data_IF_355950244210
#
_entry.id   IF_355950244210
#
_cell.length_a   1.000
_cell.length_b   1.000
_cell.length_c   1.000
_cell.angle_alpha   90.00
_cell.angle_beta   90.00
_cell.angle_gamma   90.00
#
_symmetry.space_group_name_H-M   'P 1'
#
loop_
_entity.id
_entity.type
_entity.pdbx_description
1 polymer ?
#
# COMPACT_ATOMS: atom_id res chain seq x y z
N UNK A 1 -43.96 46.88 -21.91
CA UNK A 1 -43.06 46.33 -21.34
C UNK A 1 -43.32 45.01 -21.10
N UNK A 2 -43.69 43.43 -21.89
CA UNK A 2 -44.08 42.62 -21.61
C UNK A 2 -42.98 41.59 -20.57
N UNK A 3 -43.32 41.71 -19.52
CA UNK A 3 -42.11 40.28 -19.05
C UNK A 3 -42.42 39.04 -19.45
N UNK A 4 -41.38 37.88 -19.76
CA UNK A 4 -41.66 37.35 -21.08
C UNK A 4 -41.55 36.21 -19.25
N UNK A 5 -42.44 34.64 -19.15
CA UNK A 5 -42.33 34.29 -18.32
C UNK A 5 -41.28 32.86 -18.34
N UNK A 6 -40.12 33.11 -17.35
CA UNK A 6 -39.12 31.90 -17.22
C UNK A 6 -39.67 30.39 -17.58
N UNK A 7 -38.90 30.00 -18.83
CA UNK A 7 -39.30 28.87 -19.17
C UNK A 7 -38.44 28.15 -17.82
N UNK A 8 -39.14 27.66 -17.53
CA UNK A 8 -38.90 26.50 -16.13
C UNK A 8 -37.97 25.37 -16.50
N UNK A 9 -36.71 25.59 -15.15
CA UNK A 9 -35.44 24.80 -14.82
C UNK A 9 -35.80 23.19 -15.04
N UNK A 10 -37.34 22.72 -15.25
CA UNK A 10 -37.52 21.06 -15.60
C UNK A 10 -36.39 20.80 -16.49
N UNK A 11 -35.26 20.66 -16.61
CA UNK A 11 -34.49 19.76 -17.34
C UNK A 11 -34.48 18.38 -16.77
N UNK A 12 -35.05 17.61 -17.64
CA UNK A 12 -35.66 16.03 -17.06
C UNK A 12 -34.02 15.35 -16.72
N UNK A 13 -34.55 15.37 -15.33
CA UNK A 13 -33.31 14.07 -14.82
C UNK A 13 -33.11 13.01 -15.98
N UNK A 14 -32.96 13.24 -16.66
CA UNK A 14 -32.17 11.81 -17.32
C UNK A 14 -31.93 10.63 -16.35
N UNK A 15 -32.47 9.97 -15.69
CA UNK A 15 -31.87 9.44 -14.62
C UNK A 15 -31.24 8.00 -15.97
N UNK A 16 -29.96 8.08 -16.07
CA UNK A 16 -29.81 7.07 -16.79
C UNK A 16 -29.35 5.51 -16.55
N UNK A 17 -30.68 4.79 -17.49
CA UNK A 17 -30.83 3.46 -17.31
C UNK A 17 -29.62 2.76 -17.99
N UNK A 18 -28.74 3.55 -18.86
CA UNK A 18 -27.87 2.89 -19.80
C UNK A 18 -26.72 2.66 -18.87
N UNK A 19 -26.63 2.90 -17.41
CA UNK A 19 -25.42 2.94 -16.47
C UNK A 19 -25.79 0.75 -15.91
N UNK A 20 -26.85 0.58 -16.01
CA UNK A 20 -27.04 -0.97 -14.96
C UNK A 20 -26.27 -1.85 -16.05
N UNK A 21 -26.58 -2.43 -17.81
CA UNK A 21 -25.70 -3.18 -17.74
C UNK A 21 -24.28 -3.29 -17.99
N UNK A 22 -23.88 -1.88 -17.43
CA UNK A 22 -21.92 -2.25 -17.35
C UNK A 22 -21.47 -2.78 -16.06
N UNK A 23 -22.41 -2.62 -14.77
CA UNK A 23 -22.23 -2.99 -13.60
C UNK A 23 -21.45 -4.48 -13.24
N UNK A 24 -22.30 -5.30 -13.83
CA UNK A 24 -21.72 -6.97 -13.54
C UNK A 24 -20.42 -7.24 -14.22
N UNK A 25 -19.83 -6.46 -15.58
CA UNK A 25 -18.87 -6.48 -16.04
C UNK A 25 -17.84 -5.72 -15.26
N UNK A 26 -17.87 -4.78 -14.70
CA UNK A 26 -16.72 -3.72 -13.62
C UNK A 26 -16.70 -4.52 -12.51
N UNK A 27 -17.69 -5.13 -11.90
CA UNK A 27 -17.47 -6.60 -10.95
C UNK A 27 -16.68 -7.60 -10.96
N UNK A 28 -16.58 -8.13 -12.49
CA UNK A 28 -16.28 -9.35 -13.03
C UNK A 28 -14.56 -8.75 -12.79
N UNK A 29 -14.40 -7.62 -13.45
CA UNK A 29 -13.24 -7.37 -13.76
C UNK A 29 -12.33 -6.78 -12.06
N UNK A 30 -13.10 -6.15 -11.46
CA UNK A 30 -12.77 -6.01 -10.09
C UNK A 30 -12.04 -7.42 -9.27
N UNK A 31 -13.46 -8.11 -9.53
CA UNK A 31 -13.23 -9.51 -8.95
C UNK A 31 -11.74 -10.07 -9.45
N UNK A 32 -11.29 -10.30 -10.47
CA UNK A 32 -10.16 -10.71 -11.18
C UNK A 32 -8.78 -9.71 -10.57
N UNK A 33 -9.01 -8.22 -9.95
CA UNK A 33 -8.44 -7.46 -9.79
C UNK A 33 -7.95 -8.21 -8.25
N UNK A 34 -9.23 -8.58 -7.56
CA UNK A 34 -8.70 -9.08 -6.15
C UNK A 34 -7.90 -10.77 -5.83
N UNK A 35 -8.31 -11.42 -7.00
CA UNK A 35 -7.84 -12.69 -6.84
C UNK A 35 -6.46 -12.61 -7.60
N UNK A 36 -6.39 -11.79 -8.71
CA UNK A 36 -4.60 -11.22 -8.52
C UNK A 36 -3.79 -10.94 -7.99
N UNK A 37 -4.25 -9.71 -7.28
CA UNK A 37 -3.42 -9.23 -5.82
C UNK A 37 -3.66 -10.49 -4.83
N UNK A 38 -4.37 -11.32 -4.44
CA UNK A 38 -4.34 -12.63 -3.83
C UNK A 38 -3.24 -13.61 -3.73
N UNK A 39 -3.08 -13.87 -5.06
CA UNK A 39 -2.18 -14.55 -5.92
C UNK A 39 -0.73 -13.91 -5.97
N UNK A 40 -0.69 -12.57 -5.77
CA UNK A 40 0.46 -12.02 -6.22
C UNK A 40 0.73 -12.01 -4.83
N UNK A 41 0.44 -12.14 -3.45
CA UNK A 41 0.50 -12.05 -2.28
C UNK A 41 0.85 -12.90 -1.58
N UNK A 42 0.14 -13.85 -1.79
CA UNK A 42 1.06 -15.66 -2.02
C UNK A 42 1.96 -16.04 -2.14
N UNK A 43 2.40 -15.05 -3.20
CA UNK A 43 3.57 -15.54 -3.66
C UNK A 43 4.57 -15.17 -3.18
N UNK A 44 4.61 -13.16 -2.95
CA UNK A 44 5.09 -12.66 -1.96
C UNK A 44 5.10 -13.30 -0.30
N UNK A 45 4.82 -13.96 -0.19
CA UNK A 45 4.17 -14.54 1.23
C UNK A 45 4.87 -16.18 1.12
N UNK A 46 4.92 -16.97 0.63
CA UNK A 46 5.52 -18.04 0.05
C UNK A 46 7.36 -17.87 -0.41
N UNK A 47 8.07 -16.85 -1.12
CA UNK A 47 9.15 -16.22 -1.27
C UNK A 47 9.91 -15.67 0.15
N UNK A 48 9.02 -14.72 1.07
CA UNK A 48 9.49 -14.82 2.25
C UNK A 48 9.73 -15.93 3.41
N UNK A 49 8.64 -17.03 3.37
CA UNK A 49 8.73 -17.87 3.70
C UNK A 49 9.76 -18.89 3.46
N UNK A 50 10.02 -19.18 1.86
CA UNK A 50 10.75 -19.72 1.74
C UNK A 50 12.60 -19.12 1.92
N UNK A 51 12.79 -17.82 2.37
CA UNK A 51 13.67 -17.21 3.03
C UNK A 51 13.90 -17.24 4.21
N UNK A 52 13.10 -17.20 4.92
CA UNK A 52 12.93 -16.86 6.19
C UNK A 52 13.92 -18.52 6.98
N UNK A 53 14.62 -18.25 8.32
CA UNK A 53 14.83 -19.24 9.03
C UNK A 53 13.68 -19.97 9.35
N UNK A 54 13.97 -21.56 9.46
CA UNK A 54 13.04 -22.81 9.59
C UNK A 54 12.50 -22.34 11.24
N UNK A 55 11.51 -22.31 11.52
CA UNK A 55 10.56 -22.28 12.74
C UNK A 55 9.87 -20.84 13.54
N UNK A 56 10.40 -20.49 12.00
CA UNK A 56 9.47 -18.64 12.24
C UNK A 56 7.85 -19.14 12.00
N UNK A 57 6.77 -18.08 13.47
CA UNK A 57 6.10 -18.80 13.24
C UNK A 57 4.77 -18.05 11.91
N UNK A 58 3.84 -18.80 11.65
CA UNK A 58 2.95 -18.07 9.88
C UNK A 58 2.48 -16.83 10.45
N UNK A 59 2.13 -16.54 11.97
CA UNK A 59 1.85 -14.93 12.01
C UNK A 59 2.84 -13.76 11.71
N UNK A 60 4.32 -14.37 12.11
CA UNK A 60 5.17 -13.52 11.69
C UNK A 60 6.00 -13.42 11.01
N UNK A 61 6.11 -14.60 9.77
CA UNK A 61 5.83 -13.96 8.39
C UNK A 61 5.01 -13.40 7.86
N UNK A 62 3.64 -13.53 7.60
CA UNK A 62 3.10 -12.63 7.23
C UNK A 62 3.18 -11.04 7.97
N UNK A 63 2.79 -11.01 9.06
CA UNK A 63 3.40 -9.22 9.46
C UNK A 63 5.04 -9.07 8.99
N UNK A 64 6.06 -9.68 8.51
CA UNK A 64 7.01 -9.53 7.72
C UNK A 64 6.83 -9.05 6.02
N UNK A 65 5.72 -10.36 5.53
CA UNK A 65 5.42 -9.69 4.09
C UNK A 65 4.25 -8.47 3.90
N UNK A 66 3.63 -8.04 5.07
CA UNK A 66 2.14 -6.73 4.72
C UNK A 66 2.94 -5.85 4.30
N UNK A 67 4.05 -5.35 4.28
CA UNK A 67 4.59 -4.45 3.85
C UNK A 67 4.87 -4.08 2.40
N UNK A 68 4.48 -5.68 2.19
CA UNK A 68 4.10 -5.93 0.17
C UNK A 68 2.95 -5.40 -0.50
N UNK A 69 2.04 -5.57 0.36
CA UNK A 69 0.63 -5.62 0.03
C UNK A 69 0.49 -4.41 -0.52
N UNK A 70 0.72 -3.04 -0.48
CA UNK A 70 0.38 -2.18 -1.27
C UNK A 70 1.39 -2.49 -2.92
N UNK A 71 2.83 -3.32 -2.98
CA UNK A 71 3.00 -2.98 -4.24
C UNK A 71 2.25 -3.77 -4.73
N UNK A 72 1.73 -5.20 -4.17
CA UNK A 72 0.92 -5.94 -4.87
C UNK A 72 -0.27 -6.45 -5.59
N UNK A 73 -1.15 -5.14 -4.54
CA UNK A 73 -2.09 -4.48 -4.94
C UNK A 73 -2.05 -3.48 -6.07
N UNK A 74 -1.11 -2.85 -6.55
CA UNK A 74 -1.16 -1.70 -7.39
C UNK A 74 -0.58 -2.70 -8.72
N UNK A 75 0.13 -3.75 -8.81
CA UNK A 75 0.61 -4.76 -9.73
C UNK A 75 -0.31 -5.42 -10.30
N UNK A 76 -1.72 -5.71 -9.48
CA UNK A 76 -3.14 -6.94 -10.02
C UNK A 76 -3.46 -5.80 -10.59
N UNK A 77 -3.93 -4.76 -9.76
CA UNK A 77 -4.95 -3.23 -10.49
C UNK A 77 -4.65 -3.29 -11.63
N UNK A 78 -2.97 -2.92 -12.38
CA UNK A 78 -2.43 -2.91 -13.51
C UNK A 78 -2.36 -3.69 -14.52
N UNK A 79 -2.26 -4.92 -14.20
CA UNK A 79 -1.94 -6.33 -14.96
C UNK A 79 -3.72 -6.09 -15.69
N UNK A 80 -4.33 -6.72 -14.84
CA UNK A 80 -5.90 -6.38 -15.04
C UNK A 80 -6.60 -5.69 -16.24
N UNK A 81 -5.77 -4.39 -15.64
CA UNK A 81 -6.31 -3.68 -16.83
C UNK A 81 -5.87 -3.11 -18.32
N UNK A 82 -4.54 -4.29 -17.79
CA UNK A 82 -3.58 -4.32 -18.89
C UNK A 82 -4.38 -5.64 -20.25
N UNK A 83 -4.80 -6.48 -19.30
CA UNK A 83 -5.17 -7.59 -19.71
C UNK A 83 -6.83 -7.41 -20.46
N UNK A 84 -7.50 -6.64 -19.77
CA UNK A 84 -8.80 -6.11 -20.01
C UNK A 84 -8.98 -5.15 -21.64
N UNK A 85 -7.56 -4.14 -21.75
CA UNK A 85 -7.29 -3.67 -22.73
C UNK A 85 -6.76 -4.27 -23.76
N UNK A 86 -5.74 -5.65 -24.24
CA UNK A 86 -5.38 -6.70 -24.90
C UNK A 86 -6.42 -7.34 -25.56
N UNK A 87 -7.21 -7.41 -24.71
CA UNK A 87 -8.65 -8.21 -25.40
C UNK A 87 -9.84 -7.25 -25.82
N UNK A 88 -9.87 -6.08 -25.93
CA UNK A 88 -10.37 -4.96 -26.08
C UNK A 88 -11.58 -4.35 -25.41
N UNK A 89 -11.73 -5.28 -24.39
CA UNK A 89 -12.86 -5.09 -23.23
C UNK A 89 -13.27 -3.68 -22.63
N UNK A 90 -11.89 -2.82 -22.99
CA UNK A 90 -12.30 -1.78 -22.38
C UNK A 90 -12.71 -0.80 -23.35
N UNK A 91 -12.37 -1.10 -24.99
CA UNK A 91 -13.22 -0.41 -25.82
C UNK A 91 -14.73 -0.86 -25.86
N UNK A 92 -15.03 -2.11 -25.76
CA UNK A 92 -16.34 -2.33 -25.71
C UNK A 92 -17.20 -1.78 -24.79
N UNK A 93 -16.75 -1.62 -23.09
CA UNK A 93 -17.04 -1.29 -22.12
C UNK A 93 -17.40 0.58 -23.13
N UNK A 94 -16.35 1.29 -23.35
CA UNK A 94 -16.67 2.23 -23.78
C UNK A 94 -17.81 2.58 -24.58
N UNK A 95 -17.88 1.61 -25.52
CA UNK A 95 -18.91 1.75 -26.79
C UNK A 95 -20.69 1.40 -25.68
N UNK A 96 -20.59 1.40 -24.84
CA UNK A 96 -21.84 1.26 -23.79
C UNK A 96 -21.83 2.69 -22.88
N UNK A 97 -20.64 3.25 -23.08
CA UNK A 97 -20.71 4.82 -22.28
C UNK A 97 -19.77 4.25 -20.72
N UNK A 98 -19.38 2.94 -20.68
CA UNK A 98 -18.78 3.47 -19.50
C UNK A 98 -16.81 3.94 -19.21
N UNK A 99 -16.77 4.95 -19.10
CA UNK A 99 -15.35 6.06 -18.94
C UNK A 99 -14.46 4.84 -18.74
N UNK A 100 -13.30 4.53 -19.52
CA UNK A 100 -12.24 3.82 -19.18
C UNK A 100 -11.36 3.93 -18.02
N UNK A 101 -11.82 5.61 -17.16
CA UNK A 101 -11.01 5.87 -15.53
C UNK A 101 -12.05 5.42 -15.04
N UNK A 102 -12.74 4.65 -15.06
CA UNK A 102 -13.62 4.34 -14.10
C UNK A 102 -13.43 2.78 -13.88
N UNK A 103 -13.17 2.22 -14.66
CA UNK A 103 -12.32 0.93 -15.06
C UNK A 103 -11.87 0.80 -14.46
N UNK A 104 -10.44 1.43 -14.02
CA UNK A 104 -9.16 1.07 -13.67
C UNK A 104 -9.43 1.90 -11.76
N UNK A 105 -10.30 2.69 -11.32
CA UNK A 105 -11.06 3.41 -9.94
C UNK A 105 -11.30 1.63 -9.50
N UNK A 106 -11.83 0.86 -9.98
CA UNK A 106 -12.82 -0.21 -9.35
C UNK A 106 -11.71 -1.23 -9.25
N UNK A 107 -11.12 -1.14 -10.66
CA UNK A 107 -9.93 -2.74 -10.17
C UNK A 107 -9.00 -1.98 -9.07
N UNK A 108 -8.82 -1.24 -8.70
CA UNK A 108 -7.78 -0.31 -7.71
C UNK A 108 -8.48 -0.16 -6.45
N UNK A 109 -9.73 0.05 -5.82
CA UNK A 109 -10.41 -0.05 -4.88
C UNK A 109 -10.66 -1.41 -4.41
N UNK A 110 -10.97 -2.29 -5.40
CA UNK A 110 -10.63 -3.31 -5.06
C UNK A 110 -9.42 -4.22 -4.67
N UNK A 111 -8.57 -3.70 -5.72
CA UNK A 111 -7.32 -3.98 -4.96
C UNK A 111 -6.88 -3.69 -3.79
N UNK A 112 -7.23 -2.56 -3.63
CA UNK A 112 -6.48 -1.90 -2.16
C UNK A 112 -7.48 -2.92 -0.71
N UNK A 113 -8.07 -3.96 -0.85
CA UNK A 113 -8.37 -5.08 0.23
C UNK A 113 -7.31 -5.35 0.95
N UNK A 114 -6.27 -6.42 0.48
CA UNK A 114 -5.28 -7.12 1.25
C UNK A 114 -4.92 -5.43 2.26
N UNK A 115 -4.05 -4.48 1.66
CA UNK A 115 -3.79 -3.16 2.29
C UNK A 115 -4.75 -2.77 3.54
N UNK A 116 -5.82 -2.69 2.87
CA UNK A 116 -7.03 -2.20 4.32
C UNK A 116 -6.83 -3.60 4.84
N UNK A 117 -7.14 -4.49 5.07
CA UNK A 117 -6.99 -5.94 5.88
C UNK A 117 -5.55 -5.72 6.57
N UNK A 118 -4.31 -5.08 6.28
CA UNK A 118 -3.05 -5.01 6.75
C UNK A 118 -2.91 -3.93 7.63
N UNK A 119 -3.61 -3.27 7.45
CA UNK A 119 -4.07 -1.48 8.09
C UNK A 119 -5.05 -1.79 9.17
N UNK A 120 -5.88 -2.77 9.02
CA UNK A 120 -6.72 -2.82 10.40
C UNK A 120 -6.05 -3.98 11.55
N UNK A 121 -5.09 -4.76 11.10
CA UNK A 121 -4.44 -5.72 11.57
C UNK A 121 -3.27 -4.79 12.34
N UNK A 122 -2.78 -4.22 11.81
CA UNK A 122 -1.92 -3.15 12.52
C UNK A 122 -2.02 -2.17 13.37
N UNK A 123 -3.38 -1.77 13.21
CA UNK A 123 -4.47 -0.67 13.63
C UNK A 123 -5.03 -1.40 15.11
N UNK A 124 -5.17 -2.89 15.47
CA UNK A 124 -5.54 -3.63 16.28
C UNK A 124 -4.53 -4.58 17.19
N UNK A 125 -2.95 -3.91 17.06
CA UNK A 125 -1.83 -4.43 17.48
C UNK A 125 -1.77 -6.24 16.86
N UNK A 126 -2.29 -6.22 16.54
CA UNK A 126 -2.33 -8.00 15.95
C UNK A 126 -0.56 -7.90 15.20
N UNK A 127 -0.17 -6.65 14.49
CA UNK A 127 0.92 -7.07 13.66
C UNK A 127 1.83 -6.20 14.34
N UNK A 128 3.51 -6.55 14.64
CA UNK A 128 4.15 -5.48 15.25
C UNK A 128 4.30 -4.28 13.92
N UNK A 129 4.70 -3.16 14.44
CA UNK A 129 4.85 -1.82 13.41
C UNK A 129 6.22 -1.72 13.90
N UNK A 130 6.79 -2.15 14.71
CA UNK A 130 8.38 -1.55 15.34
C UNK A 130 9.24 -1.83 14.29
N UNK A 131 9.00 -2.18 13.46
CA UNK A 131 10.02 -2.52 11.67
C UNK A 131 10.11 -1.19 10.94
N UNK A 132 8.85 -0.70 11.32
CA UNK A 132 8.73 0.64 10.83
C UNK A 132 9.62 1.70 11.55
N UNK A 133 9.31 2.13 12.57
CA UNK A 133 10.24 2.59 13.64
C UNK A 133 11.48 2.12 13.89
N UNK A 134 13.29 1.87 12.88
CA UNK A 134 13.88 1.16 13.10
C UNK A 134 14.44 2.27 14.19
N UNK A 135 15.18 1.63 15.77
CA UNK A 135 15.85 2.46 16.40
C UNK A 135 16.93 2.49 15.91
N UNK A 136 18.14 3.37 16.52
CA UNK A 136 19.51 3.13 16.22
C UNK A 136 19.93 2.42 16.68
N UNK A 137 20.72 1.19 16.30
CA UNK A 137 21.43 0.04 16.94
C UNK A 137 22.00 0.62 18.03
N UNK A 138 21.68 0.28 19.59
CA UNK A 138 22.41 0.49 20.84
C UNK A 138 23.58 -0.18 21.11
N UNK A 139 24.36 -0.24 21.27
CA UNK A 139 25.69 -0.79 22.29
C UNK A 139 25.10 -1.51 22.94
N UNK A 140 24.93 -2.47 22.91
CA UNK A 140 24.23 -3.81 23.54
C UNK A 140 24.80 -3.27 24.91
N UNK A 141 23.71 -3.13 26.08
CA UNK A 141 24.31 -2.60 27.72
C UNK A 141 24.19 -3.85 28.52
N UNK A 142 25.26 -4.40 28.20
CA UNK A 142 25.89 -5.26 29.20
C UNK A 142 25.59 -4.73 30.87
N UNK A 143 24.55 -5.53 31.47
CA UNK A 143 24.24 -4.89 33.18
C UNK A 143 25.04 -6.63 33.61
N UNK A 144 26.16 -5.95 34.31
CA UNK A 144 27.22 -6.40 35.34
C UNK A 144 26.24 -6.96 36.75
N UNK A 145 26.24 -8.31 36.95
CA UNK A 145 25.42 -8.32 38.45
C UNK A 145 26.25 -8.69 39.25
N UNK A 146 27.83 -8.81 39.11
CA UNK A 146 29.21 -9.15 40.11
C UNK A 146 29.49 -10.85 39.80
N UNK A 147 28.38 -11.16 38.57
CA UNK A 147 28.56 -12.62 38.57
C UNK A 147 28.96 -13.04 37.02
N UNK A 148 27.99 -12.40 36.22
CA UNK A 148 27.91 -12.38 34.92
C UNK A 148 27.41 -10.90 34.50
N UNK A 149 28.15 -10.82 33.19
CA UNK A 149 27.67 -9.94 32.19
C UNK A 149 25.90 -10.03 31.38
N UNK A 150 25.36 -9.86 31.46
CA UNK A 150 24.21 -10.26 31.28
C UNK A 150 23.52 -9.19 30.00
N UNK A 151 23.11 -9.45 28.89
CA UNK A 151 22.62 -8.65 28.23
C UNK A 151 20.81 -9.45 27.59
N UNK A 152 19.87 -8.41 28.78
CA UNK A 152 18.88 -8.90 28.13
C UNK A 152 18.20 -8.49 26.24
N UNK A 153 18.75 -7.97 26.09
CA UNK A 153 18.70 -7.43 24.23
C UNK A 153 19.02 -9.00 23.56
N UNK A 154 20.14 -9.35 23.97
CA UNK A 154 21.07 -10.38 23.24
C UNK A 154 20.26 -12.05 23.70
N UNK A 155 19.73 -11.75 24.58
CA UNK A 155 19.27 -12.56 25.37
C UNK A 155 20.39 -13.66 26.08
N UNK A 156 21.90 -13.31 26.18
CA UNK A 156 22.66 -13.65 26.44
C UNK A 156 23.32 -13.37 27.43
N UNK A 157 23.51 -14.27 28.42
CA UNK A 157 24.84 -14.03 29.52
C UNK A 157 25.98 -14.73 29.46
N UNK A 158 26.68 -13.54 29.42
CA UNK A 158 28.82 -13.85 29.90
C UNK A 158 29.41 -14.09 31.56
N UNK A 159 29.87 -15.82 31.75
CA UNK A 159 30.25 -16.06 32.68
C UNK A 159 31.66 -14.91 32.93
N UNK A 160 32.24 -14.70 34.12
CA UNK A 160 33.70 -14.46 33.95
C UNK A 160 34.63 -15.41 33.36
N UNK A 161 34.37 -16.74 33.34
CA UNK A 161 35.25 -17.42 32.55
C UNK A 161 35.01 -17.46 31.07
N UNK A 162 34.29 -16.31 30.59
CA UNK A 162 34.00 -15.96 29.11
C UNK A 162 33.24 -16.84 28.31
N UNK A 163 32.46 -17.96 29.07
CA UNK A 163 31.28 -19.12 28.70
C UNK A 163 29.77 -18.38 28.51
N UNK A 164 29.19 -18.59 27.23
CA UNK A 164 28.09 -17.81 26.59
C UNK A 164 26.82 -18.81 27.12
N UNK A 165 26.26 -18.31 27.92
CA UNK A 165 24.97 -18.68 28.29
C UNK A 165 23.62 -18.49 27.72
N UNK A 166 22.54 -18.97 27.28
CA UNK A 166 21.24 -18.71 26.89
C UNK A 166 21.10 -18.17 28.28
N UNK A 167 20.00 -16.66 28.15
CA UNK A 167 19.20 -16.00 29.26
C UNK A 167 17.99 -16.93 29.79
N UNK A 168 17.75 -17.78 30.40
CA UNK A 168 16.80 -18.74 30.94
C UNK A 168 15.19 -18.58 30.44
N UNK A 169 15.48 -17.21 30.92
CA UNK A 169 13.95 -16.04 30.27
C UNK A 169 14.32 -15.71 29.32
N UNK A 170 14.05 -15.55 27.67
CA UNK A 170 14.03 -14.87 26.92
C UNK A 170 13.52 -13.67 27.36
N UNK A 171 13.89 -12.49 27.63
CA UNK A 171 13.22 -11.39 28.22
C UNK A 171 12.71 -11.03 27.20
N UNK A 172 11.01 -11.62 26.98
CA UNK A 172 9.75 -11.10 26.21
C UNK A 172 9.63 -9.74 26.32
N UNK A 173 10.45 -8.63 26.97
CA UNK A 173 10.14 -7.35 26.57
C UNK A 173 11.63 -6.47 27.03
N UNK A 174 12.77 -7.34 26.70
CA UNK A 174 14.29 -6.43 26.65
C UNK A 174 14.21 -5.63 25.17
N UNK A 175 13.57 -4.66 24.93
CA UNK A 175 13.08 -4.36 23.67
C UNK A 175 11.90 -3.33 23.15
N UNK A 176 11.09 -3.44 24.51
CA UNK A 176 9.80 -3.10 24.30
C UNK A 176 10.30 -1.51 23.83
N UNK A 177 10.48 -1.34 22.23
CA UNK A 177 10.73 0.17 21.84
C UNK A 177 9.57 1.22 22.58
N UNK A 178 8.85 1.81 23.58
CA UNK A 178 7.95 2.84 23.39
C UNK A 178 7.26 3.25 22.09
N UNK A 179 6.63 2.78 21.32
CA UNK A 179 6.62 3.06 20.00
C UNK A 179 5.93 4.33 20.39
N UNK A 180 6.40 5.39 19.12
CA UNK A 180 5.69 6.98 18.90
C UNK A 180 4.34 7.17 19.22
N UNK A 181 4.02 7.71 19.94
CA UNK A 181 2.17 7.99 19.84
C UNK A 181 1.65 7.77 18.56
N UNK A 182 0.53 7.55 19.00
CA UNK A 182 -0.37 6.60 17.36
C UNK A 182 0.63 5.93 16.45
N UNK A 183 1.61 5.21 16.45
CA UNK A 183 2.28 4.68 15.67
C UNK A 183 1.41 3.84 14.37
N UNK A 184 0.75 2.70 15.17
CA UNK A 184 -0.23 1.94 14.86
C UNK A 184 -1.00 2.31 14.07
N UNK A 185 -1.56 3.90 14.21
CA UNK A 185 -2.86 4.46 13.50
C UNK A 185 -2.20 4.77 12.64
N UNK A 186 -1.22 5.50 12.67
CA UNK A 186 -0.45 6.20 11.33
C UNK A 186 -0.05 5.25 10.50
N UNK A 187 0.61 4.13 10.82
CA UNK A 187 1.39 3.09 10.10
C UNK A 187 0.04 2.02 9.34
N UNK A 188 -1.37 2.31 10.15
CA UNK A 188 -1.99 0.81 9.46
C UNK A 188 -2.76 2.08 8.35
N UNK A 189 -2.91 3.61 8.51
CA UNK A 189 -3.64 4.54 7.42
C UNK A 189 -2.54 4.41 6.18
N UNK A 190 -0.78 4.44 6.39
CA UNK A 190 -0.22 4.53 5.35
C UNK A 190 -0.41 3.57 4.64
N UNK A 191 -0.63 2.15 5.19
CA UNK A 191 -0.71 1.11 4.55
C UNK A 191 -1.61 0.97 3.78
N UNK A 192 -3.65 1.42 3.88
CA UNK A 192 -4.51 1.60 2.94
C UNK A 192 -4.40 2.66 2.30
N UNK A 193 -3.36 4.21 2.57
CA UNK A 193 -3.54 4.79 1.79
C UNK A 193 -2.31 4.39 0.49
N UNK A 194 -1.23 3.74 0.76
CA UNK A 194 -0.50 3.40 -0.09
C UNK A 194 -1.16 2.29 -1.28
N UNK A 195 -1.60 1.80 -1.09
CA UNK A 195 -2.72 0.66 -1.21
C UNK A 195 -3.40 0.75 -2.26
N UNK A 196 -4.33 1.46 -2.16
CA UNK A 196 -5.01 2.34 -3.01
C UNK A 196 -4.31 3.60 -3.69
N UNK A 197 -3.24 4.40 -3.65
CA UNK A 197 -2.94 5.65 -3.68
C UNK A 197 -1.77 4.87 -5.39
N UNK A 198 -0.70 3.51 -5.15
CA UNK A 198 -0.34 3.36 -5.83
C UNK A 198 -1.01 2.57 -7.10
N UNK A 199 -2.37 1.45 -6.11
CA UNK A 199 -3.32 0.69 -7.21
C UNK A 199 -3.19 1.95 -8.18
N UNK A 200 -4.26 3.36 -7.74
CA UNK A 200 -4.58 4.20 -8.93
C UNK A 200 -3.80 4.90 -9.76
N UNK A 201 -2.29 5.10 -9.47
CA UNK A 201 -1.19 5.70 -10.11
C UNK A 201 -0.87 4.60 -11.50
N UNK A 202 -1.14 3.42 -10.59
CA UNK A 202 -0.27 2.04 -11.75
C UNK A 202 -1.88 1.77 -12.89
N UNK A 203 -2.93 1.81 -12.45
CA UNK A 203 -3.82 1.83 -13.70
C UNK A 203 -4.08 3.41 -14.49
N UNK A 204 -4.09 4.65 -13.77
CA UNK A 204 -4.10 5.86 -14.68
C UNK A 204 -2.53 5.43 -15.38
N UNK A 205 -1.54 5.47 -15.52
CA UNK A 205 -0.10 5.04 -15.93
C UNK A 205 -0.58 4.07 -17.73
N UNK A 206 -1.03 3.26 -17.10
CA UNK A 206 -1.61 2.55 -18.50
C UNK A 206 -2.69 3.03 -19.47
N UNK A 207 -3.85 4.33 -18.97
CA UNK A 207 -4.84 4.61 -19.53
C UNK A 207 -4.50 5.92 -20.29
N UNK A 208 -3.34 6.24 -20.62
CA UNK A 208 -2.68 7.13 -21.34
C UNK A 208 -3.07 6.61 -23.08
N UNK A 209 -3.61 6.95 -24.21
CA UNK A 209 -3.38 6.08 -25.00
C UNK A 209 -2.10 6.98 -25.43
N UNK A 210 -1.46 6.03 -26.57
CA UNK A 210 -0.23 6.75 -27.47
C UNK A 210 -0.90 7.66 -28.31
N UNK A 211 -1.34 8.84 -28.14
CA UNK A 211 -1.34 9.94 -29.04
C UNK A 211 -0.43 10.05 -30.04
N UNK A 212 -0.52 9.66 -31.29
CA UNK A 212 0.57 9.80 -32.05
C UNK A 212 1.39 7.81 -32.39
N UNK A 213 1.33 7.68 -33.57
CA UNK A 213 1.46 6.11 -33.83
C UNK A 213 2.94 6.10 -34.00
N UNK A 214 3.66 7.06 -33.46
CA UNK A 214 5.58 6.48 -33.43
C UNK A 214 6.41 6.67 -32.26
N UNK A 215 6.38 5.64 -32.63
CA UNK A 215 8.09 5.18 -31.23
C UNK A 215 7.77 4.70 -29.69
N UNK A 216 8.26 3.29 -29.83
CA UNK A 216 8.41 2.13 -28.82
C UNK A 216 8.94 2.71 -27.58
N UNK A 217 10.60 3.68 -28.10
CA UNK A 217 11.28 4.57 -27.11
C UNK A 217 10.42 5.30 -25.84
N UNK A 218 9.55 6.13 -26.03
CA UNK A 218 8.93 7.16 -24.96
C UNK A 218 7.85 5.87 -24.60
N UNK A 219 7.88 4.78 -24.45
CA UNK A 219 6.50 3.84 -24.06
C UNK A 219 7.27 4.32 -22.36
N UNK A 220 8.77 3.13 -22.29
CA UNK A 220 9.39 3.23 -21.15
C UNK A 220 9.58 4.47 -20.50
N UNK A 221 10.11 5.39 -20.84
CA UNK A 221 9.77 7.10 -20.40
C UNK A 221 8.15 7.41 -19.39
N UNK A 222 7.69 7.17 -20.64
CA UNK A 222 6.17 7.27 -20.18
C UNK A 222 5.46 6.65 -18.47
N UNK A 223 6.21 5.01 -18.81
CA UNK A 223 6.04 4.11 -17.86
C UNK A 223 6.65 4.86 -16.25
N UNK A 224 8.00 5.00 -16.63
CA UNK A 224 9.05 5.68 -15.33
C UNK A 224 7.89 6.90 -14.76
N UNK A 225 7.79 7.56 -15.83
CA UNK A 225 7.17 9.01 -15.18
C UNK A 225 5.88 8.87 -14.78
N UNK A 226 5.17 7.83 -15.05
CA UNK A 226 4.05 7.52 -14.26
C UNK A 226 4.04 6.68 -13.17
N UNK A 227 4.96 6.08 -12.79
CA UNK A 227 5.48 5.57 -11.50
C UNK A 227 6.15 6.48 -10.35
N UNK A 228 7.06 7.51 -10.99
CA UNK A 228 8.27 8.44 -10.37
C UNK A 228 7.55 8.90 -9.48
N UNK A 229 6.09 9.22 -9.23
CA UNK A 229 5.41 9.74 -8.02
C UNK A 229 5.59 9.06 -6.78
N UNK A 230 5.19 7.82 -7.06
CA UNK A 230 4.56 6.75 -6.40
C UNK A 230 6.24 6.25 -5.84
N UNK A 231 6.94 6.40 -6.34
CA UNK A 231 8.53 6.07 -5.74
C UNK A 231 9.12 7.23 -4.94
N UNK A 232 8.82 8.49 -5.49
CA UNK A 232 9.05 9.56 -4.40
C UNK A 232 8.53 9.78 -3.26
N UNK A 233 6.89 9.79 -3.16
CA UNK A 233 5.87 9.03 -2.35
C UNK A 233 6.61 8.66 -0.89
N UNK A 234 6.65 7.02 -1.79
CA UNK A 234 7.35 5.88 -1.02
C UNK A 234 8.39 6.27 -0.05
N UNK A 235 9.32 6.54 -0.72
CA UNK A 235 10.86 7.63 -0.30
C UNK A 235 10.33 8.79 0.46
N UNK A 236 9.25 9.51 0.32
CA UNK A 236 9.44 10.15 1.43
C UNK A 236 8.44 9.30 2.63
N UNK A 237 7.78 8.74 2.75
CA UNK A 237 7.26 8.05 3.83
C UNK A 237 7.97 7.63 4.12
N UNK A 238 8.75 6.54 3.87
CA UNK A 238 9.92 6.05 4.45
C UNK A 238 10.74 6.66 5.58
N UNK A 239 11.52 7.95 4.92
CA UNK A 239 12.18 9.33 5.38
C UNK A 239 11.69 9.79 6.64
N UNK A 240 10.23 10.04 6.48
CA UNK A 240 9.74 10.82 7.43
C UNK A 240 8.97 9.49 8.64
N UNK A 241 8.92 8.47 8.42
CA UNK A 241 8.73 7.10 9.41
C UNK A 241 10.60 7.15 10.55
N UNK A 242 11.33 7.21 10.02
CA UNK A 242 12.92 7.36 10.31
C UNK A 242 13.15 8.63 11.08
N UNK A 243 12.67 9.83 10.35
CA UNK A 243 12.95 11.03 11.57
C UNK A 243 11.73 10.91 12.29
N UNK A 244 10.69 10.15 12.26
CA UNK A 244 9.75 9.98 13.58
C UNK A 244 10.18 9.19 14.52
N UNK A 245 10.81 8.16 14.41
CA UNK A 245 11.90 7.29 15.14
C UNK A 245 12.78 8.03 15.99
N UNK A 246 13.37 8.52 15.41
CA UNK A 246 14.43 9.48 15.90
C UNK A 246 13.69 10.33 16.89
N UNK A 247 12.42 11.14 16.69
CA UNK A 247 12.02 11.78 17.54
C UNK A 247 11.91 13.46 16.93
N UNK A 248 12.51 13.31 15.37
CA UNK A 248 12.89 14.23 14.95
C UNK A 248 11.48 15.45 14.49
N UNK A 249 10.52 14.44 13.60
CA UNK A 249 9.19 15.02 13.54
C UNK A 249 8.12 14.24 14.31
N UNK A 250 6.83 14.74 14.29
CA UNK A 250 5.54 13.96 14.77
C UNK A 250 5.23 12.64 13.78
N UNK A 251 4.45 11.92 14.80
CA UNK A 251 4.50 10.16 13.89
C UNK A 251 3.70 10.55 12.26
N UNK A 252 2.89 11.42 12.57
CA UNK A 252 1.30 11.84 11.94
C UNK A 252 2.02 12.36 10.51
N UNK A 253 3.36 13.14 10.32
CA UNK A 253 3.83 13.63 9.23
C UNK A 253 4.16 12.25 8.13
N UNK A 254 4.22 11.34 8.42
CA UNK A 254 4.71 10.22 7.73
C UNK A 254 3.49 9.32 7.03
N UNK A 255 2.49 10.06 7.18
CA UNK A 255 1.47 9.89 6.11
C UNK A 255 1.08 10.76 5.08
N UNK A 256 1.69 12.10 5.12
CA UNK A 256 1.50 13.09 3.99
C UNK A 256 1.80 12.94 2.83
N UNK A 257 2.88 12.24 2.53
CA UNK A 257 3.52 12.04 0.80
C UNK A 257 2.07 10.90 0.35
N UNK A 258 2.23 9.75 0.84
CA UNK A 258 1.03 8.78 0.40
C UNK A 258 -0.37 9.76 0.51
N UNK A 259 -0.77 10.69 1.42
CA UNK A 259 -2.27 10.96 1.51
C UNK A 259 -1.71 12.28 -0.04
N UNK A 260 -0.96 13.07 0.03
CA UNK A 260 -0.48 14.01 -1.26
C UNK A 260 -1.01 12.93 -2.77
N UNK A 261 0.26 11.99 -2.43
CA UNK A 261 -0.13 11.44 -3.75
C UNK A 261 -1.69 10.40 -4.25
N UNK A 262 -2.37 10.20 -3.25
CA UNK A 262 -4.02 9.82 -3.13
C UNK A 262 -4.35 10.83 -3.68
N UNK A 263 -4.46 12.23 -3.29
CA UNK A 263 -5.33 13.37 -3.51
C UNK A 263 -4.84 14.05 -4.91
N UNK A 264 -3.48 13.66 -5.42
CA UNK A 264 -3.23 14.01 -6.93
C UNK A 264 -4.42 12.79 -7.97
N UNK A 265 -3.65 11.32 -7.57
CA UNK A 265 -4.37 10.62 -8.53
C UNK A 265 -5.98 11.07 -8.53
N UNK A 266 -6.45 11.26 -7.11
CA UNK A 266 -8.21 11.36 -7.26
C UNK A 266 -8.38 12.27 -8.18
N UNK A 267 -7.85 13.92 -8.08
CA UNK A 267 -8.11 15.15 -8.55
C UNK A 267 -7.81 14.36 -10.04
N UNK A 268 -6.66 13.87 -10.54
CA UNK A 268 -6.37 13.25 -11.89
C UNK A 268 -7.59 12.45 -12.02
N UNK A 269 -8.04 11.53 -12.01
CA UNK A 269 -8.85 10.66 -12.14
C UNK A 269 -10.62 11.65 -12.20
N UNK A 270 -10.68 12.47 -11.73
CA UNK A 270 -11.59 13.83 -11.68
C UNK A 270 -11.70 14.37 -13.14
N UNK A 271 -10.55 14.80 -13.39
CA UNK A 271 -10.29 15.48 -14.31
C UNK A 271 -10.20 14.67 -16.03
N UNK A 272 -10.34 13.60 -15.83
CA UNK A 272 -10.72 12.80 -16.94
C UNK A 272 -12.04 12.19 -17.41
N UNK A 273 -12.73 12.56 -16.66
CA UNK A 273 -14.53 12.33 -16.61
C UNK A 273 -14.96 13.46 -17.89
#
# INVERSE_FOLDING_TARGET
MRQLPRVGDDAPQRVSTAARPAQPYAAALARRALLGQLVLFAVALAVSSATDEGGVALAERLARTLPLAPLTSALAAALVVLQARRRGEERALAAVGLAPATLGLWCALVASATPSAAGLAMAVGAVDVAEFYPSPPRAPIFVDDGVTFSSAELGVAVGRDGDLRPLAAPATGAGAHALPSHARGVAALVSVVSGLALALSATRARARPARGGREPRGAAARALAAVAPGLVASVATLLTFQLAAAGRVPTALAAAPMLGLLVREVVAYRSAR
#
